data_IF_828989895484
#
_entry.id   IF_828989895484
#
_cell.length_a   1.000
_cell.length_b   1.000
_cell.length_c   1.000
_cell.angle_alpha   90.00
_cell.angle_beta   90.00
_cell.angle_gamma   90.00
#
_symmetry.space_group_name_H-M   'P 1'
#
loop_
_entity.id
_entity.type
_entity.pdbx_description
1 polymer ?
#
# COMPACT_ATOMS: atom_id res chain seq x y z
N UNK A 1 6.99 16.33 4.77
CA UNK A 1 5.70 15.43 4.85
C UNK A 1 5.31 15.86 3.52
N UNK A 2 6.10 17.00 2.43
CA UNK A 2 5.59 17.31 1.30
C UNK A 2 5.40 16.24 0.10
N UNK A 3 5.84 15.28 0.38
CA UNK A 3 6.41 14.01 -0.73
C UNK A 3 4.82 13.41 -0.59
N UNK A 4 3.81 13.43 0.36
CA UNK A 4 2.97 11.99 0.22
C UNK A 4 1.67 12.93 0.22
N UNK A 5 1.60 14.46 -0.24
CA UNK A 5 0.79 15.48 -1.07
C UNK A 5 0.21 15.00 -2.35
N UNK A 6 1.80 15.59 -2.68
CA UNK A 6 2.22 15.53 -4.43
C UNK A 6 1.79 14.10 -4.87
N UNK A 7 1.34 12.81 -3.83
CA UNK A 7 1.27 11.57 -4.55
C UNK A 7 -0.29 11.56 -5.42
N UNK A 8 -0.42 11.28 -6.53
CA UNK A 8 -1.03 11.00 -7.05
C UNK A 8 -2.52 9.91 -5.91
N UNK A 9 -3.64 10.28 -6.05
CA UNK A 9 -4.75 9.66 -5.07
C UNK A 9 -5.72 8.70 -6.47
N UNK A 10 -5.83 7.59 -5.82
CA UNK A 10 -6.00 6.77 -4.62
C UNK A 10 -4.41 5.91 -4.46
N UNK A 11 -3.79 6.27 -3.05
CA UNK A 11 -3.02 5.49 -2.58
C UNK A 11 -2.91 4.04 -1.68
N UNK A 12 -2.05 3.66 -0.76
CA UNK A 12 -1.86 3.27 -0.30
C UNK A 12 -0.59 3.35 0.65
N UNK A 13 0.07 3.59 1.87
CA UNK A 13 0.81 3.90 2.55
C UNK A 13 1.06 3.12 3.25
N UNK A 14 1.83 2.18 3.28
CA UNK A 14 2.86 0.64 3.85
C UNK A 14 3.82 1.33 5.06
N UNK A 15 3.41 1.18 6.12
CA UNK A 15 4.52 2.33 6.89
C UNK A 15 4.71 1.05 7.68
N UNK A 16 6.66 0.99 7.90
CA UNK A 16 7.04 0.52 8.90
C UNK A 16 7.76 1.29 10.12
N UNK A 17 7.32 1.07 11.16
CA UNK A 17 7.81 1.24 12.41
C UNK A 17 9.00 0.32 12.59
N UNK A 18 9.40 0.68 13.61
CA UNK A 18 10.55 -0.05 14.47
C UNK A 18 9.98 -1.48 14.76
N UNK A 19 10.84 -2.23 13.87
CA UNK A 19 10.22 -4.06 14.65
C UNK A 19 9.85 -4.16 13.32
N UNK A 20 8.95 -5.24 13.42
CA UNK A 20 8.03 -5.99 12.51
C UNK A 20 6.39 -5.71 11.96
N UNK A 21 6.06 -4.42 12.50
CA UNK A 21 4.46 -4.06 12.20
C UNK A 21 4.71 -3.19 11.39
N UNK A 22 3.66 -3.24 10.62
CA UNK A 22 3.35 -2.18 9.00
C UNK A 22 2.05 -2.24 9.49
N UNK A 23 1.85 -0.52 9.45
CA UNK A 23 1.17 -0.08 9.00
C UNK A 23 0.39 -0.01 8.15
N UNK A 24 -0.96 0.35 7.46
CA UNK A 24 -1.67 0.51 6.70
C UNK A 24 -2.64 1.86 6.26
N UNK A 25 -2.12 2.73 5.49
CA UNK A 25 -3.00 3.87 6.15
C UNK A 25 -3.48 4.18 3.98
N UNK A 26 -4.56 4.78 4.18
CA UNK A 26 -5.53 4.84 2.90
C UNK A 26 -4.94 6.23 2.40
N UNK A 27 -4.99 6.99 1.44
CA UNK A 27 -5.26 8.12 0.83
C UNK A 27 -6.08 8.22 -0.19
N UNK A 28 -7.39 8.68 -0.22
CA UNK A 28 -8.20 9.70 -1.34
C UNK A 28 -8.64 10.60 -1.39
N UNK A 29 -9.20 10.95 -3.04
CA UNK A 29 -9.35 12.81 -2.87
C UNK A 29 -10.27 13.33 -1.63
N UNK A 30 -9.91 14.34 -1.63
CA UNK A 30 -10.44 15.34 -0.39
C UNK A 30 -10.91 14.54 0.72
N UNK A 31 -10.29 13.00 1.42
CA UNK A 31 -10.33 13.01 2.89
C UNK A 31 -8.79 13.15 3.60
N UNK A 32 -9.35 13.18 5.13
CA UNK A 32 -8.07 12.89 5.88
C UNK A 32 -7.06 11.06 5.28
N UNK A 33 -6.08 11.07 5.92
CA UNK A 33 -5.75 9.76 6.38
C UNK A 33 -6.25 8.81 7.04
N UNK A 34 -6.44 7.73 6.16
CA UNK A 34 -7.34 7.28 6.72
C UNK A 34 -6.65 5.34 7.08
N UNK A 35 -6.55 5.20 8.91
CA UNK A 35 -6.04 3.87 9.03
C UNK A 35 -6.91 2.83 8.98
N UNK A 36 -6.09 2.01 8.42
CA UNK A 36 -7.19 0.48 7.95
C UNK A 36 -6.86 -0.39 8.52
N UNK A 37 -5.15 -0.56 9.26
CA UNK A 37 -4.99 -2.20 9.77
C UNK A 37 -3.41 -1.91 9.88
N UNK A 38 -3.23 -2.87 11.22
CA UNK A 38 -1.83 -2.91 11.45
C UNK A 38 -1.39 -4.72 11.37
N UNK A 39 -0.54 -5.11 10.97
CA UNK A 39 0.07 -5.97 10.26
C UNK A 39 1.84 -6.74 10.25
N UNK A 40 1.88 -8.30 10.78
CA UNK A 40 2.70 -8.43 11.04
C UNK A 40 3.75 -8.77 10.66
N UNK A 41 3.69 -8.45 9.26
CA UNK A 41 4.52 -8.75 8.18
C UNK A 41 4.15 -7.37 7.26
N UNK A 42 4.88 -7.64 5.79
CA UNK A 42 4.65 -7.17 4.83
C UNK A 42 3.77 -7.62 4.16
N UNK A 43 3.93 -9.22 3.74
CA UNK A 43 2.99 -9.63 2.48
C UNK A 43 1.79 -9.68 3.24
N UNK A 44 1.44 -9.94 4.65
CA UNK A 44 -0.10 -9.73 5.39
C UNK A 44 -0.70 -8.31 5.04
N UNK A 45 -0.19 -7.27 5.11
CA UNK A 45 -0.74 -5.89 5.08
C UNK A 45 -0.90 -5.94 3.48
N UNK A 46 -0.11 -6.72 1.98
CA UNK A 46 0.12 -6.07 0.76
C UNK A 46 -1.62 -7.23 0.48
N UNK A 47 -1.89 -8.10 1.22
CA UNK A 47 -2.62 -9.20 0.98
C UNK A 47 -3.95 -8.50 1.35
N UNK A 48 -3.75 -8.06 2.35
CA UNK A 48 -5.38 -6.85 3.09
C UNK A 48 -5.55 -5.83 1.85
N UNK A 49 -4.22 -5.19 1.56
CA UNK A 49 -4.54 -4.24 0.79
C UNK A 49 -5.37 -4.31 -0.67
N UNK A 50 -4.65 -5.82 -1.61
CA UNK A 50 -5.46 -6.57 -2.40
C UNK A 50 -6.80 -6.14 -2.33
N UNK A 51 -7.37 -7.59 -1.36
CA UNK A 51 -8.55 -7.62 -0.80
C UNK A 51 -9.50 -6.49 -0.90
N UNK A 52 -8.74 -5.65 0.17
CA UNK A 52 -9.96 -4.01 -0.19
C UNK A 52 -9.71 -3.53 -0.80
N UNK A 53 -8.63 -3.06 -2.09
CA UNK A 53 -9.05 -2.77 -3.03
C UNK A 53 -9.98 -3.33 -4.08
N UNK A 54 -9.71 -4.74 -4.51
CA UNK A 54 -10.11 -5.65 -4.72
C UNK A 54 -12.12 -5.24 -4.74
N UNK A 55 -12.14 -5.21 -3.19
CA UNK A 55 -13.72 -5.23 -2.84
C UNK A 55 -14.34 -3.76 -2.84
N UNK A 56 -13.14 -2.60 -3.16
CA UNK A 56 -13.52 -1.21 -3.38
C UNK A 56 -12.87 -0.53 -4.28
N UNK A 57 -13.35 -0.90 -5.60
CA UNK A 57 -12.39 0.14 -6.89
C UNK A 57 -12.27 0.93 -6.87
N UNK A 58 -12.82 2.24 -5.99
CA UNK A 58 -12.71 3.34 -5.89
C UNK A 58 -11.27 3.71 -5.17
N UNK A 59 -10.55 2.43 -5.02
CA UNK A 59 -8.91 2.92 -4.41
C UNK A 59 -8.29 1.86 -5.67
N UNK A 60 -8.69 1.41 -7.10
CA UNK A 60 -7.64 1.39 -7.85
C UNK A 60 -7.46 2.55 -8.82
N UNK A 61 -6.29 2.70 -9.46
CA UNK A 61 -5.71 3.82 -10.13
C UNK A 61 -6.62 3.60 -11.75
N UNK A 62 -6.42 4.75 -12.51
CA UNK A 62 -7.05 4.78 -13.69
C UNK A 62 -6.82 3.74 -14.55
N UNK A 63 -6.00 3.30 -13.74
CA UNK A 63 -5.29 1.77 -14.93
C UNK A 63 -6.14 0.69 -14.38
N UNK A 64 -6.93 0.87 -13.44
CA UNK A 64 -7.38 -0.35 -12.55
C UNK A 64 -6.32 -1.64 -11.40
N UNK A 65 -5.13 -0.68 -11.41
CA UNK A 65 -4.14 -1.31 -10.50
C UNK A 65 -3.71 -0.38 -9.25
N UNK A 66 -2.96 -0.72 -8.06
CA UNK A 66 -3.09 -0.24 -6.84
C UNK A 66 -1.88 0.72 -6.80
N UNK A 67 -2.03 1.56 -6.37
CA UNK A 67 -0.50 2.75 -5.97
C UNK A 67 -0.35 2.30 -4.39
N UNK A 68 0.85 1.90 -3.92
CA UNK A 68 1.45 2.08 -2.95
C UNK A 68 2.49 2.87 -3.01
N UNK A 69 3.05 3.52 -1.42
CA UNK A 69 4.37 4.07 -0.98
C UNK A 69 4.48 3.35 -0.15
N UNK A 70 5.87 2.83 0.21
CA UNK A 70 6.20 2.31 1.17
C UNK A 70 6.89 2.61 1.92
N UNK A 71 6.65 3.43 3.02
CA UNK A 71 7.56 4.24 3.94
C UNK A 71 8.26 3.83 4.87
N UNK A 72 9.39 3.68 4.96
CA UNK A 72 10.23 3.21 6.04
C UNK A 72 11.07 4.44 6.58
N UNK A 73 10.50 4.88 7.73
CA UNK A 73 11.21 6.53 8.37
C UNK A 73 12.16 6.05 9.63
N UNK A 74 12.24 4.59 9.77
CA UNK A 74 13.46 4.08 10.46
C UNK A 74 14.82 4.28 9.34
N UNK A 75 14.26 4.17 7.92
CA UNK A 75 15.36 3.81 6.86
C UNK A 75 15.96 5.38 6.60
N UNK A 76 16.70 5.70 5.40
CA UNK A 76 17.29 6.27 4.68
C UNK A 76 16.05 6.72 3.51
N UNK A 77 16.07 7.85 3.55
CA UNK A 77 14.46 8.19 2.35
C UNK A 77 14.73 7.78 1.01
N UNK A 78 15.88 7.24 0.68
CA UNK A 78 15.92 6.70 -0.72
C UNK A 78 15.34 5.06 -0.57
N UNK A 79 15.21 4.66 0.49
CA UNK A 79 14.74 3.44 0.57
C UNK A 79 12.83 3.34 0.17
N UNK A 80 12.52 4.71 0.69
CA UNK A 80 10.73 4.84 0.67
C UNK A 80 10.59 4.88 -1.02
N UNK A 81 9.61 3.47 -1.28
CA UNK A 81 9.33 3.76 -2.72
C UNK A 81 8.30 3.66 -2.89
N UNK A 82 7.87 4.72 -3.69
CA UNK A 82 6.31 4.95 -4.52
C UNK A 82 6.49 3.68 -5.88
N UNK A 83 5.13 2.91 -5.84
CA UNK A 83 4.81 2.28 -7.19
C UNK A 83 3.41 2.98 -7.46
N UNK A 84 3.63 3.08 -8.79
CA UNK A 84 2.37 3.28 -9.55
C UNK A 84 2.06 1.67 -10.06
N UNK A 85 1.08 1.18 -9.52
CA UNK A 85 0.64 -0.17 -10.29
C UNK A 85 1.71 -1.13 -9.58
N UNK A 86 1.29 -1.65 -8.03
CA UNK A 86 2.07 -3.00 -7.43
C UNK A 86 1.57 -4.38 -8.14
N UNK A 87 0.69 -4.79 -8.56
CA UNK A 87 -0.02 -5.77 -8.63
C UNK A 87 1.11 -6.83 -9.15
N UNK A 88 1.77 -6.71 -10.70
CA UNK A 88 2.23 -7.33 -11.33
C UNK A 88 3.86 -7.38 -10.49
N UNK A 89 4.17 -5.76 -10.33
CA UNK A 89 5.48 -5.45 -10.33
C UNK A 89 5.95 -6.10 -8.75
N UNK A 90 4.88 -6.38 -7.35
CA UNK A 90 5.15 -6.32 -6.23
C UNK A 90 3.95 -7.25 -5.56
N UNK A 91 3.23 -7.65 -5.84
CA UNK A 91 2.60 -8.62 -5.36
C UNK A 91 2.26 -10.00 -5.98
N UNK A 92 2.27 -10.50 -7.39
CA UNK A 92 2.89 -11.12 -8.00
C UNK A 92 3.92 -12.11 -7.73
N UNK A 93 4.45 -11.48 -6.84
CA UNK A 93 6.14 -12.21 -6.71
C UNK A 93 5.90 -13.02 -5.51
N UNK A 94 4.99 -12.83 -4.64
CA UNK A 94 4.14 -14.38 -3.53
C UNK A 94 3.86 -15.40 -4.20
N UNK A 95 4.24 -16.35 -4.12
CA UNK A 95 4.20 -17.87 -4.48
C UNK A 95 2.43 -18.36 -4.42
N UNK A 96 2.45 -17.84 -3.12
CA UNK A 96 0.44 -17.50 -2.75
C UNK A 96 -0.62 -16.84 -3.33
N UNK A 97 0.30 -15.59 -3.90
CA UNK A 97 -0.89 -14.62 -4.78
C UNK A 97 -1.78 -15.03 -5.12
N UNK A 98 -2.35 -16.10 -5.61
CA UNK A 98 -3.32 -16.79 -6.32
C UNK A 98 -4.36 -16.95 -5.59
N UNK A 99 -4.03 -17.19 -4.30
CA UNK A 99 -4.99 -17.49 -3.21
C UNK A 99 -5.65 -16.50 -2.41
N UNK A 100 -4.93 -15.24 -2.68
CA UNK A 100 -5.58 -13.77 -2.61
C UNK A 100 -6.77 -13.24 -2.76
N UNK A 101 -7.10 -13.62 -3.91
CA UNK A 101 -8.66 -13.22 -4.02
C UNK A 101 -9.34 -14.26 -3.47
N UNK A 102 -9.21 -15.72 -2.75
CA UNK A 102 -9.93 -16.05 -2.08
C UNK A 102 -10.69 -15.43 -0.86
#
# INVERSE_FOLDING_TARGET
MEKIDSIPKPFFETLREHGTTYFVYGYRVAKSKLYLGAFNSLKKARQFIYKYACNNPQWLNADGDINEYNNKPSRPKSDNKWYKGVVEKEYKKYADFKDWKK
#
